data_IF_931402474842
#
_entry.id   IF_931402474842
#
_cell.length_a   1.000
_cell.length_b   1.000
_cell.length_c   1.000
_cell.angle_alpha   90.00
_cell.angle_beta   90.00
_cell.angle_gamma   90.00
#
_symmetry.space_group_name_H-M   'P 1'
#
loop_
_entity.id
_entity.type
_entity.pdbx_description
1 polymer ?
#
# COMPACT_ATOMS: atom_id res chain seq x y z
N UNK A 1 1.32 44.00 37.49
CA UNK A 1 0.82 42.96 37.75
C UNK A 1 0.12 43.12 36.50
N UNK A 2 0.26 43.64 35.54
CA UNK A 2 0.15 43.84 34.08
C UNK A 2 0.51 42.24 33.37
N UNK A 3 1.76 42.29 33.53
CA UNK A 3 2.86 41.40 32.84
C UNK A 3 2.23 39.34 33.16
N UNK A 4 1.97 39.12 34.19
CA UNK A 4 1.07 37.82 34.76
C UNK A 4 0.22 37.49 33.57
N UNK A 5 -0.67 38.15 33.50
CA UNK A 5 -1.81 38.16 32.49
C UNK A 5 -1.22 37.90 31.04
N UNK A 6 -0.35 38.28 30.62
CA UNK A 6 0.09 37.87 29.43
C UNK A 6 1.15 37.25 29.03
N UNK A 7 1.53 36.80 30.43
CA UNK A 7 2.31 34.79 30.30
C UNK A 7 1.48 34.07 30.33
N UNK A 8 0.18 33.72 30.99
CA UNK A 8 -0.79 32.83 30.98
C UNK A 8 -1.53 32.83 29.89
N UNK A 9 -1.69 33.69 28.79
CA UNK A 9 -2.03 33.67 27.48
C UNK A 9 -1.32 33.24 26.49
N UNK A 10 0.05 33.58 26.68
CA UNK A 10 1.47 32.93 25.53
C UNK A 10 1.32 31.57 25.79
N UNK A 11 0.96 30.90 27.14
CA UNK A 11 1.27 29.60 27.76
C UNK A 11 -0.02 28.46 26.99
N UNK A 12 -0.90 29.39 27.40
CA UNK A 12 -2.12 28.35 26.80
C UNK A 12 -2.28 28.56 25.01
N UNK A 13 -1.63 29.48 24.68
CA UNK A 13 -1.03 29.21 22.72
C UNK A 13 -0.34 28.26 22.58
N UNK A 14 0.79 28.04 22.96
CA UNK A 14 1.66 27.08 23.08
C UNK A 14 1.13 25.63 23.55
N UNK A 15 0.70 25.36 24.35
CA UNK A 15 -0.38 24.45 24.71
C UNK A 15 -1.27 23.95 23.50
N UNK A 16 -2.00 24.69 23.14
CA UNK A 16 -2.86 24.55 22.02
C UNK A 16 -2.45 23.86 20.41
N UNK A 17 -0.90 24.79 20.27
CA UNK A 17 -0.45 23.98 19.31
C UNK A 17 0.30 22.68 19.16
N UNK A 18 0.76 22.58 20.61
CA UNK A 18 1.03 21.14 21.00
C UNK A 18 0.08 19.93 20.75
N UNK A 19 -0.71 20.15 21.59
CA UNK A 19 -2.53 19.56 20.93
C UNK A 19 -2.59 19.09 19.48
N UNK A 20 -2.71 20.49 18.93
CA UNK A 20 -3.08 19.99 17.38
C UNK A 20 -2.41 18.82 17.11
N UNK A 21 -0.93 19.63 16.78
CA UNK A 21 0.27 18.35 16.02
C UNK A 21 0.09 17.21 16.76
N UNK A 22 -0.64 16.70 18.22
CA UNK A 22 -0.42 14.81 18.31
C UNK A 22 -2.29 14.07 18.18
N UNK A 23 -2.41 15.05 17.26
CA UNK A 23 -3.77 14.64 16.97
C UNK A 23 -3.62 14.45 15.66
N UNK A 24 -2.48 14.80 14.53
CA UNK A 24 -2.33 14.13 13.30
C UNK A 24 -2.01 13.10 12.78
N UNK A 25 -1.40 11.96 13.72
CA UNK A 25 -0.74 10.99 12.91
C UNK A 25 -2.10 10.03 13.24
N UNK A 26 -3.66 10.08 13.52
CA UNK A 26 -4.24 9.15 13.76
C UNK A 26 -4.98 9.16 12.49
N UNK A 27 -5.00 10.23 11.40
CA UNK A 27 -5.92 10.51 9.96
C UNK A 27 -5.08 9.91 8.93
N UNK A 28 -4.06 9.50 8.83
CA UNK A 28 -3.44 9.05 7.58
C UNK A 28 -3.64 7.94 6.91
N UNK A 29 -5.44 7.57 7.08
CA UNK A 29 -5.99 6.93 6.11
C UNK A 29 -6.84 7.96 5.30
N UNK A 30 -6.15 8.26 4.49
CA UNK A 30 -6.58 9.09 3.55
C UNK A 30 -6.60 8.40 2.61
N UNK A 31 -7.44 7.41 2.30
CA UNK A 31 -7.70 6.24 1.36
C UNK A 31 -7.69 7.92 -0.30
N UNK A 32 -6.57 7.91 -1.19
CA UNK A 32 -6.62 8.73 -2.20
C UNK A 32 -7.39 7.45 -2.91
N UNK A 33 -8.73 8.25 -3.28
CA UNK A 33 -9.75 7.56 -4.01
C UNK A 33 -8.97 6.56 -5.46
N UNK A 34 -8.23 6.02 -5.42
CA UNK A 34 -7.77 5.13 -6.67
C UNK A 34 -8.65 4.97 -7.77
N UNK A 35 -8.12 5.78 -8.44
CA UNK A 35 -8.94 6.00 -9.84
C UNK A 35 -8.65 4.52 -10.25
N UNK A 36 -8.06 3.58 -10.05
CA UNK A 36 -7.82 2.43 -10.27
C UNK A 36 -8.87 1.31 -9.93
N UNK A 37 -10.13 2.08 -8.90
CA UNK A 37 -10.94 0.95 -8.38
C UNK A 37 -10.39 0.08 -7.15
N UNK A 38 -11.29 -0.52 -6.25
CA UNK A 38 -10.73 -1.68 -4.78
C UNK A 38 -10.91 -2.77 -5.63
N UNK A 39 -10.23 -3.85 -5.12
CA UNK A 39 -10.48 -5.08 -5.29
C UNK A 39 -11.44 -6.03 -4.85
N UNK A 40 -12.13 -6.99 -5.33
CA UNK A 40 -13.37 -7.42 -4.13
C UNK A 40 -12.66 -8.42 -3.61
N UNK A 41 -12.92 -8.50 -2.18
CA UNK A 41 -12.95 -9.76 -1.34
C UNK A 41 -11.19 -9.98 -0.51
N UNK A 42 -10.79 -10.42 -0.62
CA UNK A 42 -9.27 -10.70 -0.28
C UNK A 42 -7.99 -10.67 -1.08
N UNK A 43 -8.78 -10.04 -2.11
CA UNK A 43 -7.61 -9.80 -3.32
C UNK A 43 -6.59 -8.48 -3.10
N UNK A 44 -5.35 -8.07 -3.81
CA UNK A 44 -4.61 -6.67 -3.46
C UNK A 44 -4.43 -6.70 -5.37
N UNK A 45 -4.27 -5.22 -5.46
CA UNK A 45 -4.06 -5.22 -6.96
C UNK A 45 -2.18 -4.49 -6.42
N UNK A 46 -1.72 -5.16 -7.86
CA UNK A 46 -0.48 -4.94 -7.66
C UNK A 46 0.21 -4.41 -9.05
N UNK A 47 1.10 -3.65 -8.78
CA UNK A 47 2.05 -3.26 -10.15
C UNK A 47 2.99 -4.01 -10.01
N UNK A 48 3.24 -4.74 -11.11
CA UNK A 48 4.39 -5.63 -11.23
C UNK A 48 5.85 -4.76 -11.52
N UNK A 49 6.43 -5.12 -10.23
CA UNK A 49 8.12 -4.79 -10.61
C UNK A 49 8.69 -5.46 -11.64
N UNK A 50 9.24 -4.85 -12.86
CA UNK A 50 10.13 -5.88 -13.63
C UNK A 50 11.32 -6.30 -12.69
N UNK A 51 11.59 -7.14 -12.74
CA UNK A 51 13.30 -7.88 -12.22
C UNK A 51 14.42 -7.04 -12.77
N UNK A 52 14.90 -6.21 -12.76
CA UNK A 52 16.40 -5.52 -12.86
C UNK A 52 16.70 -6.43 -14.42
N UNK A 53 16.40 -5.78 -15.53
CA UNK A 53 16.51 -6.45 -17.01
C UNK A 53 18.04 -6.27 -17.32
N UNK A 54 19.29 -5.73 -16.27
CA UNK A 54 20.39 -5.62 -16.49
C UNK A 54 20.61 -6.53 -15.84
N UNK A 55 21.80 -7.51 -16.16
CA UNK A 55 22.68 -8.26 -15.92
C UNK A 55 24.01 -7.40 -15.72
N UNK A 56 24.82 -7.40 -14.44
CA UNK A 56 25.99 -6.53 -14.50
C UNK A 56 27.32 -6.99 -15.48
N UNK A 57 26.73 -7.47 -16.20
CA UNK A 57 27.66 -7.95 -17.60
C UNK A 57 27.10 -6.98 -18.81
N UNK A 58 26.19 -6.46 -18.84
CA UNK A 58 25.78 -5.57 -20.19
C UNK A 58 24.82 -6.44 -21.00
N UNK A 59 24.67 -7.71 -20.90
CA UNK A 59 23.37 -8.68 -21.84
C UNK A 59 22.51 -8.16 -21.42
N UNK A 60 21.75 -7.61 -22.81
CA UNK A 60 20.31 -7.51 -22.98
C UNK A 60 19.31 -9.16 -22.99
N UNK A 61 18.82 -9.52 -21.76
CA UNK A 61 17.81 -10.22 -22.21
C UNK A 61 16.70 -9.94 -22.83
N UNK A 62 16.76 -10.63 -24.35
CA UNK A 62 15.41 -10.56 -24.77
C UNK A 62 14.01 -10.55 -24.45
N UNK A 63 12.56 -9.62 -24.50
CA UNK A 63 11.98 -9.20 -23.93
C UNK A 63 10.67 -11.26 -23.57
N UNK A 64 10.74 -11.81 -24.71
CA UNK A 64 10.50 -13.29 -25.05
C UNK A 64 10.74 -13.95 -23.86
N UNK A 65 12.27 -14.24 -23.12
CA UNK A 65 12.90 -14.84 -22.02
C UNK A 65 12.86 -14.19 -21.07
N UNK A 66 11.93 -12.78 -20.35
CA UNK A 66 11.58 -12.40 -19.21
C UNK A 66 10.87 -12.88 -18.26
N UNK A 67 11.01 -14.27 -17.62
CA UNK A 67 10.02 -14.17 -16.41
C UNK A 67 9.16 -13.05 -15.90
N UNK A 68 7.72 -13.82 -15.59
CA UNK A 68 6.89 -12.57 -15.06
C UNK A 68 7.64 -12.75 -13.65
N UNK A 69 7.24 -10.66 -13.11
CA UNK A 69 7.98 -11.14 -12.18
C UNK A 69 7.14 -11.40 -11.17
N UNK A 70 7.34 -11.94 -10.30
CA UNK A 70 6.90 -12.88 -9.00
C UNK A 70 7.13 -11.75 -7.74
N UNK A 71 7.30 -9.96 -8.67
CA UNK A 71 7.67 -9.44 -7.29
C UNK A 71 6.19 -8.07 -7.77
N UNK A 72 5.86 -6.72 -6.76
CA UNK A 72 5.41 -5.85 -7.20
C UNK A 72 5.12 -5.13 -6.08
N UNK A 73 4.91 -3.41 -5.94
CA UNK A 73 4.05 -2.73 -5.25
C UNK A 73 2.38 -2.87 -5.16
N UNK A 74 2.23 -2.82 -4.29
CA UNK A 74 0.36 -3.14 -3.68
C UNK A 74 -0.06 -1.79 -3.97
N UNK A 75 -0.82 -1.46 -5.19
CA UNK A 75 -1.57 -0.30 -5.37
C UNK A 75 -2.91 0.06 -4.48
N UNK A 76 -3.62 -1.11 -5.03
CA UNK A 76 -5.11 -1.24 -4.33
C UNK A 76 -5.31 -2.32 -3.08
N UNK A 77 -5.58 -2.23 -2.28
CA UNK A 77 -6.13 -3.79 -1.38
C UNK A 77 -7.74 -3.43 -1.16
N UNK A 78 -8.39 -4.52 -1.38
CA UNK A 78 -9.59 -5.23 -0.65
C UNK A 78 -9.94 -4.67 0.56
N UNK A 79 -11.29 -5.21 0.72
CA UNK A 79 -12.03 -4.67 2.03
C UNK A 79 -11.27 -6.15 3.07
N UNK A 80 -10.99 -7.00 2.14
CA UNK A 80 -10.72 -8.56 3.07
C UNK A 80 -11.59 -9.37 3.16
N UNK A 81 -11.47 -10.83 3.53
CA UNK A 81 -11.72 -11.99 3.88
C UNK A 81 -13.42 -12.17 4.92
N UNK A 82 -14.29 -11.82 4.57
CA UNK A 82 -15.53 -12.42 5.48
C UNK A 82 -14.99 -14.15 6.19
N UNK A 83 -15.38 -13.91 7.84
CA UNK A 83 -14.97 -15.04 8.12
C UNK A 83 -16.25 -15.69 8.78
N UNK A 84 -16.57 -16.74 8.98
CA UNK A 84 -17.76 -17.43 9.21
C UNK A 84 -19.00 -16.88 10.49
N UNK A 85 -18.30 -16.19 11.20
CA UNK A 85 -19.04 -15.10 11.91
C UNK A 85 -19.29 -13.62 10.92
N UNK A 86 -19.48 -13.49 9.84
CA UNK A 86 -19.37 -12.79 9.31
C UNK A 86 -18.76 -11.25 9.16
N UNK A 87 -17.88 -11.50 10.46
CA UNK A 87 -17.11 -10.70 10.08
C UNK A 87 -15.70 -10.37 8.83
N UNK A 88 -15.44 -8.97 8.99
CA UNK A 88 -14.62 -9.24 7.77
C UNK A 88 -13.09 -9.10 8.45
N UNK A 89 -12.18 -9.68 8.03
CA UNK A 89 -11.02 -9.69 8.30
C UNK A 89 -9.93 -8.94 7.34
N UNK A 90 -9.45 -7.75 8.15
CA UNK A 90 -8.47 -7.37 7.02
C UNK A 90 -7.56 -8.02 6.66
N UNK A 91 -7.11 -7.74 5.46
CA UNK A 91 -5.80 -7.97 4.43
C UNK A 91 -4.54 -7.88 5.78
N UNK A 92 -3.49 -8.32 5.83
CA UNK A 92 -2.59 -8.18 6.30
C UNK A 92 -1.14 -6.96 5.71
N UNK A 93 -1.25 -6.74 4.35
CA UNK A 93 -1.04 -6.30 3.16
C UNK A 93 -1.43 -4.63 2.98
N UNK A 94 -0.36 -3.59 3.32
CA UNK A 94 -1.32 -2.03 3.04
C UNK A 94 -0.65 -1.67 1.33
N UNK A 95 -1.50 -0.85 1.15
CA UNK A 95 -1.41 -0.03 -0.18
C UNK A 95 0.21 0.74 0.12
N UNK A 96 1.31 0.39 -0.96
CA UNK A 96 2.60 0.74 -0.67
C UNK A 96 3.47 -0.53 -0.64
N UNK A 97 3.24 -1.27 -0.08
CA UNK A 97 3.93 -2.28 0.49
C UNK A 97 4.65 -3.26 -1.02
N UNK A 98 5.78 -3.34 -0.76
CA UNK A 98 6.43 -4.30 -1.86
C UNK A 98 6.26 -5.95 -1.67
N UNK A 99 5.42 -6.76 -2.27
CA UNK A 99 5.56 -8.19 -1.60
C UNK A 99 6.21 -8.95 -3.04
N UNK A 100 5.94 -10.01 -2.90
CA UNK A 100 6.06 -11.26 -3.34
C UNK A 100 5.33 -11.77 -3.45
N UNK A 101 4.53 -12.91 -4.27
CA UNK A 101 3.42 -13.64 -5.03
C UNK A 101 4.00 -14.63 -5.63
N UNK A 102 3.01 -15.72 -5.88
CA UNK A 102 3.41 -16.95 -6.73
C UNK A 102 3.10 -17.00 -7.87
N UNK A 103 4.00 -17.75 -8.73
CA UNK A 103 3.83 -17.71 -9.94
C UNK A 103 2.08 -17.90 -10.68
N UNK A 104 1.60 -19.15 -10.16
CA UNK A 104 0.55 -19.30 -10.51
C UNK A 104 -1.23 -18.79 -10.02
N UNK A 105 -0.65 -17.77 -9.04
CA UNK A 105 -1.35 -16.91 -7.55
C UNK A 105 -1.97 -15.46 -8.09
N UNK A 106 -1.82 -15.18 -9.43
CA UNK A 106 -2.34 -14.21 -9.52
C UNK A 106 -3.24 -14.17 -11.18
N UNK A 107 -3.95 -13.01 -11.59
CA UNK A 107 -4.72 -13.04 -12.51
C UNK A 107 -4.31 -11.80 -13.30
N UNK A 108 -3.79 -11.81 -15.00
CA UNK A 108 -3.23 -10.35 -15.25
C UNK A 108 -4.75 -9.45 -15.42
N UNK A 109 -4.40 -8.15 -15.48
CA UNK A 109 -5.67 -7.35 -15.78
C UNK A 109 -4.95 -6.15 -16.33
N UNK A 110 -6.01 -5.61 -17.49
CA UNK A 110 -4.85 -4.08 -17.81
C UNK A 110 -6.09 -3.10 -17.60
N UNK A 111 -5.25 -2.17 -16.96
CA UNK A 111 -6.23 -1.06 -16.17
C UNK A 111 -5.87 0.46 -17.22
N UNK A 112 -6.52 1.16 -17.59
CA UNK A 112 -5.93 2.43 -18.77
C UNK A 112 -4.88 1.94 -19.26
N UNK A 113 -4.78 1.33 -19.65
CA UNK A 113 -3.07 0.41 -20.74
C UNK A 113 -2.32 0.10 -19.83
N UNK A 114 -2.09 0.45 -18.56
CA UNK A 114 -0.93 -0.18 -17.93
C UNK A 114 -1.61 -1.81 -17.53
N UNK A 115 -0.37 -2.37 -17.12
CA UNK A 115 -0.64 -3.96 -16.64
C UNK A 115 -0.56 -4.28 -14.77
N UNK A 116 -1.40 -5.05 -14.69
CA UNK A 116 -1.66 -5.17 -13.45
C UNK A 116 -1.92 -6.07 -13.03
N UNK A 117 -1.31 -7.03 -11.60
CA UNK A 117 -1.81 -8.17 -10.81
C UNK A 117 -2.91 -8.29 -9.71
N UNK A 118 -3.78 -9.42 -10.18
CA UNK A 118 -4.70 -9.24 -8.82
C UNK A 118 -4.15 -10.46 -8.17
N UNK A 119 -3.78 -10.47 -7.04
CA UNK A 119 -3.11 -11.44 -6.08
C UNK A 119 -4.34 -11.45 -5.39
N UNK A 120 -4.43 -13.10 -4.82
CA UNK A 120 -5.20 -13.37 -3.45
C UNK A 120 -3.94 -13.25 -2.41
N UNK A 121 -4.58 -13.31 -1.06
CA UNK A 121 -3.87 -13.07 -0.15
C UNK A 121 -3.35 -14.15 0.63
N UNK A 122 -3.77 -15.40 -0.16
CA UNK A 122 -3.06 -16.65 -0.06
C UNK A 122 -1.98 -17.22 -0.98
N UNK A 123 -1.82 -15.99 -1.83
CA UNK A 123 -0.64 -16.50 -2.66
C UNK A 123 0.31 -15.71 -2.54
N UNK A 124 0.66 -14.24 -1.20
CA UNK A 124 1.65 -13.63 -1.14
C UNK A 124 2.12 -14.27 -0.18
N UNK A 125 3.89 -14.55 -1.14
CA UNK A 125 4.55 -15.45 0.37
C UNK A 125 4.88 -14.84 0.85
N UNK A 126 5.77 -13.27 0.27
CA UNK A 126 6.72 -12.63 1.11
C UNK A 126 5.87 -11.01 1.20
N UNK A 127 6.37 -10.17 2.39
CA UNK A 127 6.18 -8.91 2.12
C UNK A 127 7.45 -8.26 2.87
N UNK A 128 8.16 -7.71 1.96
CA UNK A 128 8.77 -6.54 1.89
C UNK A 128 9.04 -5.16 3.51
N UNK A 129 9.48 -5.28 4.24
CA UNK A 129 10.06 -4.58 4.89
C UNK A 129 9.88 -2.95 4.48
#
# INVERSE_FOLDING_TARGET
MAKSKKTKKVVKKVVKKAQKLTKKPAQATTVKKNTLGTPYGDRVLVKPQAAETETSFGIIIPDQAKEKPEQGVVVAVGPGKRGDDNELVPLGVKVGDRIMFNKYGYEEIKINGTEYYLVKEDSITYVFA
#
